data_IF_337545574872
#
_entry.id   IF_337545574872
#
_cell.length_a   1.000
_cell.length_b   1.000
_cell.length_c   1.000
_cell.angle_alpha   90.00
_cell.angle_beta   90.00
_cell.angle_gamma   90.00
#
_symmetry.space_group_name_H-M   'P 1'
#
loop_
_entity.id
_entity.type
_entity.pdbx_description
1 polymer ?
#
# COMPACT_ATOMS: atom_id res chain seq x y z
N UNK A 1 11.81 -11.04 1.82
CA UNK A 1 12.02 -10.26 1.62
C UNK A 1 13.23 -8.87 2.15
N UNK A 2 14.06 -8.53 1.67
CA UNK A 2 15.24 -7.77 1.93
C UNK A 2 14.77 -6.67 3.25
N UNK A 3 14.93 -6.45 4.38
CA UNK A 3 14.83 -5.24 5.10
C UNK A 3 15.28 -4.06 4.43
N UNK A 4 14.71 -2.73 4.48
CA UNK A 4 15.80 -1.41 4.16
C UNK A 4 16.77 -1.59 5.01
N UNK A 5 17.86 -1.11 4.70
CA UNK A 5 18.95 -0.62 5.28
C UNK A 5 18.67 0.50 5.93
N UNK A 6 18.86 1.02 7.34
CA UNK A 6 18.81 2.40 8.31
C UNK A 6 19.76 3.16 7.90
N UNK A 7 20.95 2.64 7.73
CA UNK A 7 22.09 3.17 7.51
C UNK A 7 22.19 3.63 5.81
N UNK A 8 20.74 3.45 4.96
CA UNK A 8 21.39 3.63 3.66
C UNK A 8 20.88 5.56 3.70
N UNK A 9 21.44 6.51 2.74
CA UNK A 9 21.27 7.55 2.56
C UNK A 9 19.45 7.83 1.70
N UNK A 10 19.00 6.85 1.14
CA UNK A 10 17.26 6.38 0.86
C UNK A 10 17.14 5.78 1.91
N UNK A 11 17.12 5.87 3.21
CA UNK A 11 16.40 5.07 3.86
C UNK A 11 15.06 6.11 4.52
N UNK A 12 15.58 7.14 4.52
CA UNK A 12 14.48 8.36 5.05
C UNK A 12 13.50 8.49 4.06
N UNK A 13 13.90 8.87 2.94
CA UNK A 13 13.36 9.21 1.96
C UNK A 13 12.04 7.95 1.36
N UNK A 14 12.58 6.91 1.39
CA UNK A 14 11.56 5.75 1.29
C UNK A 14 10.98 5.09 2.31
N UNK A 15 11.25 5.57 3.70
CA UNK A 15 10.24 5.28 4.71
C UNK A 15 9.17 6.48 4.46
N UNK A 16 9.16 7.69 4.09
CA UNK A 16 8.37 8.92 3.76
C UNK A 16 7.30 8.31 2.68
N UNK A 17 7.85 8.23 1.53
CA UNK A 17 7.11 7.92 0.47
C UNK A 17 6.33 6.35 0.94
N UNK A 18 6.48 5.31 1.72
CA UNK A 18 5.88 4.04 2.04
C UNK A 18 4.48 4.49 2.85
N UNK A 19 5.14 5.78 3.87
CA UNK A 19 3.99 6.32 5.00
C UNK A 19 2.75 7.19 3.61
N UNK A 20 3.37 7.92 2.90
CA UNK A 20 2.51 8.73 2.06
C UNK A 20 1.56 7.54 1.24
N UNK A 21 2.30 6.76 0.59
CA UNK A 21 1.53 5.27 -0.23
C UNK A 21 0.52 4.77 1.05
N UNK A 22 0.52 4.55 2.32
CA UNK A 22 0.01 3.42 2.70
C UNK A 22 -1.18 4.96 3.33
N UNK A 23 -0.76 5.88 3.60
CA UNK A 23 -2.11 6.79 3.75
C UNK A 23 -2.97 7.02 2.58
N UNK A 24 -2.85 7.09 1.46
CA UNK A 24 -3.51 7.18 0.34
C UNK A 24 -4.33 5.82 0.19
N UNK A 25 -3.63 4.52 0.16
CA UNK A 25 -4.10 3.19 0.27
C UNK A 25 -5.91 3.44 1.00
N UNK A 26 -5.54 3.86 2.28
CA UNK A 26 -6.41 4.20 3.45
C UNK A 26 -7.70 4.91 3.18
N UNK A 27 -6.95 6.09 2.44
CA UNK A 27 -8.10 6.94 1.92
C UNK A 27 -8.87 6.44 0.75
N UNK A 28 -8.18 5.56 -0.03
CA UNK A 28 -9.28 4.95 -1.66
C UNK A 28 -10.27 4.12 -0.79
N UNK A 29 -9.76 3.33 -0.37
CA UNK A 29 -10.70 2.29 0.54
C UNK A 29 -11.53 2.91 0.90
N UNK A 30 -11.42 3.99 1.94
CA UNK A 30 -12.73 5.10 2.92
C UNK A 30 -13.34 5.97 1.88
N UNK A 31 -12.83 6.55 0.94
CA UNK A 31 -13.88 7.00 -0.30
C UNK A 31 -14.49 6.21 -1.18
N UNK A 32 -14.44 5.25 -1.12
CA UNK A 32 -15.40 3.92 -1.90
C UNK A 32 -16.19 3.23 -0.75
N UNK A 33 -16.20 3.78 0.04
CA UNK A 33 -17.16 3.36 1.72
C UNK A 33 -16.95 1.80 2.20
N UNK A 34 -15.25 1.21 1.84
CA UNK A 34 -14.85 -0.16 1.50
C UNK A 34 -14.62 -0.70 3.29
N UNK A 35 -15.14 -1.63 3.60
CA UNK A 35 -14.37 -2.27 4.90
C UNK A 35 -12.97 -3.31 4.50
N UNK A 36 -12.62 -3.75 5.30
CA UNK A 36 -11.00 -4.19 5.18
C UNK A 36 -11.32 -5.70 4.24
N UNK A 37 -12.55 -6.30 4.96
CA UNK A 37 -13.09 -7.79 4.07
C UNK A 37 -13.03 -7.14 2.68
N UNK A 38 -13.65 -6.35 2.37
CA UNK A 38 -13.64 -6.21 0.72
C UNK A 38 -12.61 -6.29 -0.15
N UNK A 39 -11.37 -6.21 0.79
CA UNK A 39 -10.24 -6.17 -0.17
C UNK A 39 -10.02 -7.38 -0.33
N UNK A 40 -10.38 -8.54 -0.12
CA UNK A 40 -10.15 -10.15 -0.59
C UNK A 40 -10.90 -9.76 -2.04
N UNK A 41 -12.00 -9.07 -2.23
CA UNK A 41 -12.07 -8.52 -3.71
C UNK A 41 -10.79 -8.65 -5.35
N UNK A 42 -9.80 -7.94 -4.02
CA UNK A 42 -8.60 -7.40 -5.13
C UNK A 42 -7.49 -8.62 -5.10
N UNK A 43 -8.03 -9.35 -4.95
CA UNK A 43 -6.68 -10.58 -4.71
C UNK A 43 -5.87 -10.45 -3.78
N UNK A 44 -6.37 -9.48 -2.81
CA UNK A 44 -5.30 -9.81 -1.65
C UNK A 44 -6.22 -10.38 -0.13
N UNK A 45 -5.21 -11.08 0.33
CA UNK A 45 -6.15 -11.66 1.18
C UNK A 45 -6.45 -10.34 2.77
N UNK A 46 -7.27 -10.55 3.38
CA UNK A 46 -7.62 -9.55 4.41
C UNK A 46 -6.32 -9.40 5.10
N UNK A 47 -5.96 -10.33 5.80
CA UNK A 47 -5.03 -9.70 6.64
C UNK A 47 -3.51 -9.66 6.13
N UNK A 48 -3.44 -9.88 4.25
CA UNK A 48 -2.40 -8.86 4.08
C UNK A 48 -2.71 -7.45 4.00
N UNK A 49 -4.06 -6.86 3.58
CA UNK A 49 -4.38 -5.53 3.65
C UNK A 49 -4.76 -5.32 5.20
N UNK A 50 -4.74 -6.16 5.73
CA UNK A 50 -4.66 -4.95 7.39
C UNK A 50 -3.35 -4.67 7.73
N UNK A 51 -2.10 -5.58 7.63
CA UNK A 51 -1.14 -4.69 8.23
C UNK A 51 -0.56 -3.50 7.23
N UNK A 52 -0.77 -4.12 5.89
CA UNK A 52 -0.65 -3.25 4.84
C UNK A 52 -1.61 -1.40 5.44
N UNK A 53 -2.38 -1.18 6.02
CA UNK A 53 -2.74 -0.03 6.92
C UNK A 53 -2.35 -0.04 7.89
N UNK A 54 -2.10 -1.11 8.54
CA UNK A 54 -1.43 -0.71 10.12
C UNK A 54 0.00 -0.30 10.41
N UNK A 55 0.65 -0.99 9.43
CA UNK A 55 2.00 -0.47 9.07
C UNK A 55 2.37 -0.40 7.96
N UNK A 56 2.72 0.78 7.47
CA UNK A 56 3.50 1.11 6.38
C UNK A 56 4.64 0.38 5.21
N UNK A 57 5.49 -0.31 6.66
CA UNK A 57 6.52 -1.59 6.01
C UNK A 57 5.82 -2.96 5.50
N UNK A 58 4.92 -3.26 6.27
CA UNK A 58 3.90 -4.24 5.75
C UNK A 58 4.25 -4.05 4.16
N UNK A 59 3.94 -3.19 3.60
CA UNK A 59 3.94 -3.05 1.54
C UNK A 59 5.38 -3.26 1.30
N UNK A 60 5.47 -4.59 0.91
CA UNK A 60 6.45 -5.33 0.59
C UNK A 60 7.05 -5.33 -0.77
N UNK A 61 5.67 -5.45 -1.75
CA UNK A 61 6.11 -5.53 -3.21
C UNK A 61 5.63 -4.76 -3.76
N UNK A 62 5.79 -4.57 -5.39
CA UNK A 62 5.14 -3.76 -6.24
C UNK A 62 3.65 -4.30 -6.46
N UNK A 63 3.87 -6.06 -6.24
CA UNK A 63 2.65 -6.74 -6.58
C UNK A 63 1.52 -6.49 -6.21
N UNK A 64 1.70 -5.85 -4.51
CA UNK A 64 0.61 -5.52 -3.54
C UNK A 64 -0.09 -4.28 -4.38
N UNK A 65 1.07 -3.54 -4.34
CA UNK A 65 0.41 -1.89 -5.22
C UNK A 65 -0.63 -1.97 -6.49
N UNK A 66 -0.07 -2.86 -7.16
CA UNK A 66 -0.59 -3.13 -8.48
C UNK A 66 -2.01 -3.58 -7.92
N UNK A 67 -2.17 -4.59 -7.16
CA UNK A 67 -3.76 -4.81 -7.19
C UNK A 67 -4.40 -4.27 -6.30
N UNK A 68 -3.60 -3.12 -5.37
CA UNK A 68 -4.84 -2.29 -5.13
C UNK A 68 -5.04 -1.29 -6.37
N UNK A 69 -4.29 -0.94 -7.22
CA UNK A 69 -4.04 -0.01 -7.83
C UNK A 69 -5.65 -0.54 -9.50
N UNK A 70 -5.56 -2.04 -9.57
CA UNK A 70 -6.48 -2.47 -10.25
C UNK A 70 -8.07 -2.87 -9.57
N UNK A 71 -8.19 -2.95 -8.35
CA UNK A 71 -9.29 -3.21 -7.75
C UNK A 71 -9.76 -1.30 -7.44
N UNK A 72 -8.82 -0.67 -7.38
CA UNK A 72 -9.32 1.12 -7.95
C UNK A 72 -9.69 1.43 -8.92
N UNK A 73 -9.95 0.71 -9.70
CA UNK A 73 -9.99 1.25 -11.13
C UNK A 73 -8.94 2.27 -11.59
N UNK A 74 -7.54 2.37 -11.42
CA UNK A 74 -6.70 3.29 -11.18
C UNK A 74 -5.48 2.57 -12.16
N UNK A 75 -4.85 3.34 -12.68
CA UNK A 75 -2.96 2.93 -13.34
C UNK A 75 -2.15 3.09 -11.91
N UNK A 76 -1.52 2.36 -12.44
CA UNK A 76 -0.56 2.02 -11.18
C UNK A 76 0.48 3.44 -11.22
N UNK A 77 0.68 4.22 -11.86
CA UNK A 77 1.45 5.80 -11.24
C UNK A 77 0.97 6.32 -11.05
N UNK A 78 -0.80 6.57 -11.14
CA UNK A 78 -1.66 7.34 -10.24
C UNK A 78 -1.57 7.40 -8.86
N UNK A 79 -1.29 5.74 -8.52
CA UNK A 79 -1.42 5.43 -6.87
C UNK A 79 -0.18 5.88 -6.16
N UNK A 80 1.18 5.63 -7.30
CA UNK A 80 2.58 5.80 -7.08
C UNK A 80 2.63 7.55 -6.56
N UNK A 81 1.62 8.59 -7.50
CA UNK A 81 2.29 9.69 -7.26
C UNK A 81 1.97 10.32 -5.98
N UNK A 82 3.05 10.54 -5.05
CA UNK A 82 2.45 10.58 -3.66
C UNK A 82 4.03 11.75 -3.18
#
# INVERSE_FOLDING_TARGET
>A
MQRPNSNSAYYDDFIDFQQKLCAKIIVLRKNRNLVQEDMADYELSVRQYQRMEQDYRAIVSLWQVFKIAKGHDMEIHQLLDV
#
